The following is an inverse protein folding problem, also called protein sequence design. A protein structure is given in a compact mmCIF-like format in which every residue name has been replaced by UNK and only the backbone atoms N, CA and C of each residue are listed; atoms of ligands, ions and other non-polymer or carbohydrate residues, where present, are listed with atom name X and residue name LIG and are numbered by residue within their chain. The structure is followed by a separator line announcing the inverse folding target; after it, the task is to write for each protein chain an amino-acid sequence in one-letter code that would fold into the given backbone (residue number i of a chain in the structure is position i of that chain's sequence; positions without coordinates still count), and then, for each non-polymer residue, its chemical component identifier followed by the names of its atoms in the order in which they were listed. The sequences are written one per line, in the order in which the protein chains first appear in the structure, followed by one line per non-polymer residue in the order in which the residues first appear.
data_IF_514831943943
#
_entry.id   IF_514831943943
#
_cell.length_a   1.000
_cell.length_b   1.000
_cell.length_c   1.000
_cell.angle_alpha   90.00
_cell.angle_beta   90.00
_cell.angle_gamma   90.00
#
_symmetry.space_group_name_H-M   'P 1'
#
loop_
_entity.id
_entity.type
_entity.pdbx_description
1 polymer ?
#
# COMPACT_ATOMS: atom_id res chain seq x y z
N UNK A 1 -17.70 39.04 -10.57
CA UNK A 1 -18.22 39.05 -9.21
C UNK A 1 -18.23 37.52 -8.42
N UNK A 2 -16.78 37.17 -7.32
CA UNK A 2 -17.31 35.92 -6.71
C UNK A 2 -18.33 36.19 -5.86
N UNK A 3 -19.36 35.43 -5.93
CA UNK A 3 -20.07 35.48 -4.70
C UNK A 3 -19.37 34.73 -3.44
N UNK A 4 -19.11 35.61 -2.09
CA UNK A 4 -18.81 35.56 -1.12
C UNK A 4 -19.64 34.36 -0.79
N UNK A 5 -18.42 33.01 -0.65
CA UNK A 5 -18.91 31.85 0.40
C UNK A 5 -20.27 32.22 1.14
N UNK A 6 -20.71 32.08 1.48
CA UNK A 6 -21.65 32.02 3.37
C UNK A 6 -21.50 30.56 3.93
N UNK A 7 -20.05 30.77 4.37
CA UNK A 7 -19.60 29.92 5.33
C UNK A 7 -20.55 29.23 6.59
N UNK A 8 -21.69 29.62 6.91
CA UNK A 8 -22.53 29.50 7.84
C UNK A 8 -23.61 29.26 7.13
N UNK A 9 -23.96 28.80 6.02
CA UNK A 9 -25.08 28.43 5.50
C UNK A 9 -24.39 27.09 4.93
N UNK A 10 -23.46 26.72 5.33
CA UNK A 10 -23.23 24.89 4.74
C UNK A 10 -22.94 24.05 6.53
N UNK A 11 -24.36 23.19 6.41
CA UNK A 11 -24.58 22.38 7.03
C UNK A 11 -23.44 21.52 7.44
N UNK A 12 -23.03 20.80 8.32
CA UNK A 12 -21.91 20.02 8.41
C UNK A 12 -22.48 18.48 8.17
N UNK A 13 -21.52 18.21 6.95
CA UNK A 13 -22.06 17.05 6.55
C UNK A 13 -22.01 15.62 8.07
N UNK A 14 -23.80 15.19 7.84
CA UNK A 14 -24.18 14.51 8.75
C UNK A 14 -23.15 13.28 8.82
N UNK A 15 -22.40 12.31 9.31
CA UNK A 15 -21.95 11.01 9.18
C UNK A 15 -20.20 11.35 9.19
N UNK A 16 -19.88 10.25 9.80
CA UNK A 16 -18.15 9.95 9.42
C UNK A 16 -17.78 9.85 8.19
N UNK A 17 -16.62 10.62 7.62
CA UNK A 17 -16.38 10.07 6.93
C UNK A 17 -16.00 8.69 6.20
N UNK A 18 -17.31 8.47 5.14
CA UNK A 18 -17.22 6.61 5.11
C UNK A 18 -16.01 6.69 3.43
N UNK A 19 -14.51 6.76 4.49
CA UNK A 19 -13.24 6.39 3.56
C UNK A 19 -14.28 5.04 2.77
N UNK A 20 -13.75 4.50 2.24
CA UNK A 20 -14.61 3.14 1.64
C UNK A 20 -12.89 1.95 1.69
N UNK A 21 -14.46 0.70 2.74
CA UNK A 21 -13.29 0.15 3.69
C UNK A 21 -11.19 -0.77 2.50
N UNK A 22 -12.08 -0.61 1.50
CA UNK A 22 -10.44 -0.68 0.52
C UNK A 22 -9.84 0.19 0.88
N UNK A 23 -9.56 1.42 1.10
CA UNK A 23 -8.91 2.91 1.11
C UNK A 23 -8.22 2.98 2.26
N UNK A 24 -8.13 2.07 3.53
CA UNK A 24 -8.00 1.57 4.87
C UNK A 24 -7.19 1.13 5.44
N UNK A 25 -5.63 2.22 4.82
CA UNK A 25 -4.31 1.22 5.16
C UNK A 25 -4.13 1.06 6.97
N UNK A 26 -3.39 -0.04 7.29
CA UNK A 26 -3.27 -0.62 8.82
C UNK A 26 -1.51 -0.51 8.80
N UNK A 27 -1.31 0.31 9.31
CA UNK A 27 0.46 -0.25 10.38
C UNK A 27 0.87 -1.64 10.25
N UNK A 28 1.66 -1.51 9.79
CA UNK A 28 2.98 -2.84 10.28
C UNK A 28 3.94 -2.95 10.79
N UNK A 29 4.66 -3.44 11.94
CA UNK A 29 5.75 -3.43 12.33
C UNK A 29 6.50 -4.67 11.82
N UNK A 30 7.65 -4.28 10.53
CA UNK A 30 8.68 -5.87 10.34
C UNK A 30 9.59 -5.53 10.80
N UNK A 31 10.43 -6.33 11.42
CA UNK A 31 12.27 -6.41 11.58
C UNK A 31 12.93 -6.92 9.92
N UNK A 32 13.61 -6.37 9.52
CA UNK A 32 14.68 -6.86 8.38
C UNK A 32 16.18 -6.27 8.95
N UNK A 33 16.63 -7.18 8.06
CA UNK A 33 18.21 -7.10 8.31
C UNK A 33 18.65 -5.30 7.61
N UNK A 34 19.27 -5.12 8.37
CA UNK A 34 20.19 -3.84 7.95
C UNK A 34 20.54 -3.50 6.75
N UNK A 35 21.29 -4.67 6.18
CA UNK A 35 21.72 -4.73 4.46
C UNK A 35 20.74 -4.48 3.65
N UNK A 36 19.41 -5.89 3.84
CA UNK A 36 18.32 -5.81 2.93
C UNK A 36 17.57 -3.95 2.99
N UNK A 37 17.59 -3.15 4.05
CA UNK A 37 16.86 -2.38 4.04
C UNK A 37 17.84 -0.88 3.38
N UNK A 38 19.05 -1.10 3.57
CA UNK A 38 20.22 -0.48 3.00
C UNK A 38 19.55 -0.36 0.97
N UNK A 39 19.68 -1.56 0.72
CA UNK A 39 19.39 -1.61 -0.61
C UNK A 39 18.29 -1.19 -0.95
N UNK A 40 17.32 -1.27 -0.21
CA UNK A 40 15.88 -1.05 -0.67
C UNK A 40 15.89 0.18 -0.71
N UNK A 41 16.36 1.35 0.24
CA UNK A 41 16.64 2.65 0.62
C UNK A 41 17.41 2.94 -0.98
N UNK A 42 18.54 2.39 -1.32
CA UNK A 42 19.16 2.82 -2.36
C UNK A 42 18.22 2.70 -3.65
N UNK A 43 17.68 1.47 -3.77
CA UNK A 43 16.25 1.80 -4.93
C UNK A 43 15.53 2.23 -5.32
N UNK A 44 14.74 3.07 -3.76
CA UNK A 44 13.75 3.56 -3.82
C UNK A 44 14.15 4.80 -4.00
N UNK A 45 15.20 5.71 -3.70
CA UNK A 45 16.35 6.75 -4.27
C UNK A 45 16.45 6.92 -5.86
N UNK A 46 16.78 5.52 -6.33
CA UNK A 46 16.77 5.63 -7.58
C UNK A 46 15.57 5.69 -8.33
N UNK A 47 14.82 5.30 -7.69
CA UNK A 47 13.23 5.27 -8.63
C UNK A 47 13.04 6.69 -8.24
N UNK A 48 13.03 7.55 -6.96
CA UNK A 48 12.78 8.75 -7.07
C UNK A 48 11.58 9.12 -6.11
N UNK A 49 11.54 7.73 -5.23
CA UNK A 49 10.13 7.10 -4.46
C UNK A 49 10.67 6.87 -3.20
N UNK A 50 9.83 7.37 -1.91
CA UNK A 50 9.89 6.95 -0.50
C UNK A 50 10.29 5.27 -0.45
N UNK A 51 11.28 4.91 0.46
CA UNK A 51 11.61 3.48 1.00
C UNK A 51 9.86 2.56 0.97
N UNK A 52 9.67 3.48 2.07
CA UNK A 52 8.10 2.41 2.24
C UNK A 52 7.09 2.12 1.66
N UNK A 53 7.09 3.27 0.34
CA UNK A 53 6.56 3.62 -0.93
C UNK A 53 6.69 2.17 -1.49
N UNK A 54 8.18 1.60 -2.09
CA UNK A 54 8.88 1.01 -2.39
C UNK A 54 8.59 -0.35 -1.81
N UNK A 55 9.03 -0.64 -0.68
CA UNK A 55 8.31 -2.06 0.15
C UNK A 55 6.84 -1.99 0.10
N UNK A 56 6.02 -1.12 0.29
CA UNK A 56 4.11 -1.23 -0.41
C UNK A 56 3.82 -1.99 -1.36
N UNK A 57 4.67 -1.51 -2.45
CA UNK A 57 4.38 -1.66 -3.66
C UNK A 57 5.09 -3.39 -4.31
N UNK A 58 6.00 -3.47 -3.56
CA UNK A 58 6.39 -4.98 -3.55
C UNK A 58 5.48 -6.20 -2.67
N UNK A 59 5.08 -5.76 -1.56
CA UNK A 59 4.16 -6.41 -0.84
C UNK A 59 2.63 -6.18 -2.16
N UNK A 60 2.15 -5.28 -2.40
CA UNK A 60 1.18 -5.43 -3.17
C UNK A 60 1.36 -6.26 -4.05
N UNK A 61 2.17 -5.99 -4.95
CA UNK A 61 2.59 -6.99 -6.53
C UNK A 61 2.78 -8.90 -6.32
N UNK A 62 3.04 -8.86 -4.96
CA UNK A 62 3.38 -10.02 -4.43
C UNK A 62 2.10 -10.55 -3.81
N UNK A 63 1.29 -9.95 -3.50
CA UNK A 63 0.01 -10.30 -2.96
C UNK A 63 -0.81 -10.54 -4.35
N UNK A 64 -0.69 -9.53 -4.76
CA UNK A 64 -1.92 -10.03 -6.39
C UNK A 64 -1.19 -11.15 -7.57
N UNK A 65 0.08 -11.52 -7.08
CA UNK A 65 0.75 -11.85 -8.24
C UNK A 65 1.48 -11.49 -9.61
N UNK A 66 1.76 -10.02 -9.33
CA UNK A 66 2.29 -9.52 -10.25
C UNK A 66 4.23 -9.64 -10.35
N UNK A 67 4.41 -9.84 -8.98
CA UNK A 67 5.69 -10.43 -8.73
C UNK A 67 5.98 -12.20 -8.20
N UNK A 68 6.04 -12.54 -9.07
CA UNK A 68 6.30 -14.12 -9.13
C UNK A 68 7.85 -14.27 -8.66
N UNK A 69 7.98 -15.19 -7.54
CA UNK A 69 9.31 -16.11 -6.99
C UNK A 69 9.06 -17.16 -7.72
N UNK A 70 10.00 -16.66 -8.57
CA UNK A 70 11.39 -17.96 -9.60
C UNK A 70 11.75 -19.44 -8.89
N UNK A 71 11.58 -19.06 -7.76
CA UNK A 71 12.14 -20.30 -6.54
C UNK A 71 11.36 -21.05 -5.69
N UNK A 72 9.99 -20.41 -5.65
CA UNK A 72 9.51 -21.03 -4.51
C UNK A 72 7.95 -21.24 -5.32
N UNK A 73 8.04 -22.27 -5.33
CA UNK A 73 7.04 -23.68 -5.83
C UNK A 73 5.30 -22.72 -5.56
N UNK A 74 4.41 -22.60 -6.55
CA UNK A 74 3.60 -21.53 -6.38
C UNK A 74 2.33 -22.31 -5.26
N UNK A 75 2.36 -21.35 -4.49
CA UNK A 75 1.70 -21.75 -3.49
C UNK A 75 0.34 -22.45 -3.40
N UNK A 76 -0.43 -21.20 -4.15
CA UNK A 76 -1.31 -21.12 -4.81
C UNK A 76 -1.48 -22.60 -5.55
N UNK A 77 -1.01 -23.23 -6.66
CA UNK A 77 -1.18 -24.09 -7.31
C UNK A 77 -1.21 -25.04 -6.37
N UNK A 78 -0.46 -25.22 -5.32
CA UNK A 78 0.15 -26.18 -4.44
C UNK A 78 -1.60 -26.19 -3.80
N UNK A 79 -1.80 -25.34 -3.04
CA UNK A 79 -2.67 -25.26 -1.77
C UNK A 79 -4.47 -25.65 -2.98
N UNK A 80 -4.85 -25.31 -4.34
CA UNK A 80 -5.70 -25.46 -5.44
C UNK A 80 -5.58 -26.97 -5.64
N UNK A 81 -4.43 -27.61 -5.41
CA UNK A 81 -4.66 -29.29 -6.00
C UNK A 81 -4.59 -29.87 -4.60
N UNK A 82 -4.92 -29.36 -3.85
CA UNK A 82 -5.51 -30.29 -2.10
C UNK A 82 -6.65 -29.97 -1.83
N UNK A 83 -7.68 -29.24 -2.55
CA UNK A 83 -8.93 -29.27 -2.48
C UNK A 83 -9.79 -30.04 -3.50
#
# INVERSE_FOLDING_TARGET
MKKEYDLKSLKKREGTPKVSADAAKTPISIRLESVVLSELKTEALRLGIPYQTLIGSILHRYATGELVDRHSPDLKKLLTGLL
#
